data_IF_367305994162
#
_entry.id   IF_367305994162
#
_cell.length_a   1.000
_cell.length_b   1.000
_cell.length_c   1.000
_cell.angle_alpha   90.00
_cell.angle_beta   90.00
_cell.angle_gamma   90.00
#
_symmetry.space_group_name_H-M   'P 1'
#
loop_
_entity.id
_entity.type
_entity.pdbx_description
1 polymer ?
#
# COMPACT_ATOMS: atom_id res chain seq x y z
N UNK A 1 -27.61 1.38 -23.59
CA UNK A 1 -27.32 -0.21 -24.74
C UNK A 1 -25.86 0.12 -25.23
N UNK A 2 -24.61 1.30 -25.47
CA UNK A 2 -23.27 1.01 -25.57
C UNK A 2 -22.74 0.66 -23.84
N UNK A 3 -23.54 1.16 -22.88
CA UNK A 3 -23.04 1.03 -21.86
C UNK A 3 -23.37 -0.80 -21.30
N UNK A 4 -24.05 -1.26 -22.04
CA UNK A 4 -23.83 -2.94 -21.43
C UNK A 4 -23.05 -3.41 -22.42
N UNK A 5 -22.62 -2.77 -23.80
CA UNK A 5 -21.65 -3.54 -24.45
C UNK A 5 -20.21 -4.09 -23.31
N UNK A 6 -19.93 -2.44 -22.75
CA UNK A 6 -18.93 -2.13 -21.99
C UNK A 6 -18.51 -3.44 -21.01
N UNK A 7 -19.67 -3.35 -20.67
CA UNK A 7 -19.39 -3.96 -19.11
C UNK A 7 -19.35 -5.11 -19.44
N UNK A 8 -19.99 -5.91 -20.78
CA UNK A 8 -20.19 -7.42 -20.92
C UNK A 8 -18.57 -8.02 -21.35
N UNK A 9 -17.44 -6.36 -21.67
CA UNK A 9 -16.08 -7.23 -21.94
C UNK A 9 -15.35 -7.46 -20.49
N UNK A 10 -15.40 -6.92 -19.58
CA UNK A 10 -14.98 -6.41 -18.54
C UNK A 10 -15.20 -8.15 -17.60
N UNK A 11 -16.21 -8.99 -17.54
CA UNK A 11 -16.14 -10.46 -17.19
C UNK A 11 -15.63 -10.97 -18.38
N UNK A 12 -15.05 -10.71 -19.23
CA UNK A 12 -14.31 -11.91 -20.58
C UNK A 12 -13.10 -11.44 -20.13
N UNK A 13 -12.13 -10.41 -19.93
CA UNK A 13 -10.57 -10.29 -19.62
C UNK A 13 -10.55 -10.98 -18.16
N UNK A 14 -11.51 -11.28 -17.45
CA UNK A 14 -11.08 -11.86 -16.09
C UNK A 14 -11.06 -13.03 -16.73
N UNK A 15 -11.95 -13.52 -17.42
CA UNK A 15 -12.37 -14.77 -17.88
C UNK A 15 -10.85 -15.75 -18.68
N UNK A 16 -10.26 -14.76 -18.77
CA UNK A 16 -8.66 -15.04 -19.39
C UNK A 16 -7.86 -15.00 -18.65
N UNK A 17 -7.63 -14.33 -17.61
CA UNK A 17 -7.04 -14.96 -16.30
C UNK A 17 -6.54 -16.56 -16.15
N UNK A 18 -5.47 -17.36 -16.12
CA UNK A 18 -5.02 -18.16 -15.26
C UNK A 18 -5.31 -18.45 -13.94
N UNK A 19 -6.54 -19.30 -13.51
CA UNK A 19 -7.11 -19.46 -12.04
C UNK A 19 -5.92 -19.55 -11.58
N UNK A 20 -5.11 -20.78 -12.02
CA UNK A 20 -3.65 -21.26 -11.71
C UNK A 20 -2.46 -20.30 -11.08
N UNK A 21 -2.61 -19.46 -11.73
CA UNK A 21 -1.30 -18.43 -12.11
C UNK A 21 -1.25 -17.60 -10.74
N UNK A 22 -2.70 -16.74 -10.55
CA UNK A 22 -3.25 -16.12 -9.70
C UNK A 22 -4.08 -16.26 -8.50
N UNK A 23 -4.17 -16.57 -7.51
CA UNK A 23 -4.56 -17.02 -6.44
C UNK A 23 -6.24 -15.83 -6.28
N UNK A 24 -6.93 -16.50 -5.53
CA UNK A 24 -7.83 -15.45 -5.56
C UNK A 24 -7.84 -13.82 -4.71
N UNK A 25 -8.14 -12.65 -5.00
CA UNK A 25 -7.73 -11.38 -4.73
C UNK A 25 -6.33 -11.17 -4.71
N UNK A 26 -5.74 -11.68 -5.61
CA UNK A 26 -4.12 -10.99 -5.42
C UNK A 26 -4.04 -10.78 -7.17
N UNK A 27 -5.04 -10.11 -7.83
CA UNK A 27 -4.61 -9.16 -8.70
C UNK A 27 -4.11 -7.68 -8.98
N UNK A 28 -3.75 -6.73 -9.74
CA UNK A 28 -3.34 -5.87 -9.53
C UNK A 28 -4.21 -5.03 -9.25
N UNK A 29 -5.68 -4.85 -9.54
CA UNK A 29 -6.47 -3.68 -8.39
C UNK A 29 -6.95 -4.21 -7.68
N UNK A 30 -6.46 -5.69 -6.82
CA UNK A 30 -6.31 -5.94 -5.45
C UNK A 30 -5.43 -4.96 -4.81
N UNK A 31 -4.21 -4.99 -5.30
CA UNK A 31 -2.88 -4.64 -4.70
C UNK A 31 -3.15 -3.18 -5.05
N UNK A 32 -3.61 -2.59 -5.80
CA UNK A 32 -3.80 -1.09 -5.83
C UNK A 32 -4.89 -0.37 -4.94
N UNK A 33 -6.03 -1.45 -4.39
CA UNK A 33 -6.73 -1.13 -3.67
C UNK A 33 -6.70 -1.04 -1.89
N UNK A 34 -5.76 -2.01 -2.15
CA UNK A 34 -5.36 -2.36 -0.22
C UNK A 34 -3.93 -1.08 -0.58
N UNK A 35 -3.48 -0.54 -1.42
CA UNK A 35 -2.30 0.59 -1.42
C UNK A 35 -3.14 1.94 -1.10
N UNK A 36 -4.23 2.16 -1.78
CA UNK A 36 -4.80 3.15 -1.68
C UNK A 36 -5.27 3.23 -0.15
N UNK A 37 -5.97 2.15 0.29
CA UNK A 37 -6.20 2.12 1.83
C UNK A 37 -5.47 2.26 2.60
N UNK A 38 -4.16 1.80 2.48
CA UNK A 38 -3.03 2.16 3.22
C UNK A 38 -3.09 3.65 3.22
N UNK A 39 -2.63 4.47 2.11
CA UNK A 39 -2.58 5.53 1.91
C UNK A 39 -3.16 6.49 2.33
N UNK A 40 -4.64 6.37 2.52
CA UNK A 40 -5.69 6.97 2.89
C UNK A 40 -5.78 6.66 4.52
N UNK A 41 -5.55 5.70 4.84
CA UNK A 41 -4.97 5.76 6.53
C UNK A 41 -3.99 6.22 7.06
N UNK A 42 -3.17 6.34 6.44
CA UNK A 42 -1.49 7.20 6.53
C UNK A 42 -1.82 8.71 6.23
N UNK A 43 -2.66 9.14 5.89
CA UNK A 43 -2.68 10.70 5.63
C UNK A 43 -4.30 10.98 6.75
N UNK A 44 -4.76 10.28 7.01
CA UNK A 44 -5.92 10.66 8.46
C UNK A 44 -4.75 10.20 9.88
N UNK A 45 -4.22 9.51 10.05
CA UNK A 45 -2.93 9.68 10.76
C UNK A 45 -2.10 10.77 10.81
N UNK A 46 -1.65 11.09 9.89
CA UNK A 46 -0.29 12.03 10.13
C UNK A 46 -0.76 13.22 10.31
N UNK A 47 -2.25 13.78 9.71
CA UNK A 47 -3.71 14.88 9.91
C UNK A 47 -2.99 14.94 11.53
N UNK A 48 -3.09 13.49 12.24
CA UNK A 48 -3.65 13.59 14.18
C UNK A 48 -2.87 13.68 14.58
N UNK A 49 -1.31 13.79 13.91
CA UNK A 49 -0.01 13.38 14.53
C UNK A 49 0.85 14.92 13.80
N UNK A 50 0.87 16.07 14.16
CA UNK A 50 1.56 16.81 13.60
C UNK A 50 2.81 16.61 13.50
N UNK A 51 3.76 15.97 14.86
CA UNK A 51 4.88 16.02 15.07
C UNK A 51 5.44 14.72 13.35
N UNK A 52 4.34 14.01 13.25
CA UNK A 52 5.09 12.99 12.61
C UNK A 52 4.79 13.41 11.50
N UNK A 53 3.74 14.03 11.18
CA UNK A 53 3.71 14.97 9.42
C UNK A 53 4.87 15.61 9.44
N UNK A 54 5.16 16.48 10.01
CA UNK A 54 6.34 16.99 9.86
C UNK A 54 7.59 16.59 9.51
N UNK A 55 7.69 15.51 10.60
CA UNK A 55 8.83 14.58 9.95
C UNK A 55 8.64 13.75 8.65
N UNK A 56 7.65 13.61 8.46
CA UNK A 56 7.54 12.55 7.14
C UNK A 56 7.84 14.22 5.46
N UNK A 57 7.36 15.07 5.94
CA UNK A 57 7.29 16.32 4.87
C UNK A 57 9.10 16.58 4.60
N UNK A 58 9.88 16.38 6.22
CA UNK A 58 11.34 16.76 5.83
C UNK A 58 11.95 15.56 4.81
N UNK A 59 11.45 14.55 4.63
CA UNK A 59 11.85 13.65 3.75
C UNK A 59 12.03 13.55 1.80
N UNK A 60 11.22 14.64 1.74
CA UNK A 60 10.61 15.43 0.58
C UNK A 60 12.56 15.80 -0.04
N UNK A 61 12.75 15.27 -1.33
CA UNK A 61 14.19 15.82 -1.96
C UNK A 61 14.63 14.97 -1.38
N UNK A 62 14.75 14.18 -0.44
CA UNK A 62 15.61 12.77 -0.29
C UNK A 62 15.77 11.73 -0.81
N UNK A 63 16.79 10.94 -1.53
CA UNK A 63 16.94 9.66 -2.17
C UNK A 63 16.28 8.97 -1.30
N UNK A 64 15.92 7.79 -2.13
CA UNK A 64 15.14 6.77 -1.39
C UNK A 64 16.05 6.11 0.10
N UNK A 65 16.41 6.24 -0.63
CA UNK A 65 17.79 5.33 0.95
C UNK A 65 18.18 6.29 1.69
N UNK A 66 18.43 7.68 1.54
CA UNK A 66 18.35 8.59 2.48
C UNK A 66 17.37 8.83 4.09
N UNK A 67 15.97 8.61 3.21
CA UNK A 67 14.28 8.73 3.48
C UNK A 67 14.19 7.63 4.44
N UNK A 68 14.52 6.29 3.99
CA UNK A 68 14.81 4.89 4.16
C UNK A 68 15.52 5.16 5.47
N UNK A 69 16.54 5.39 5.93
CA UNK A 69 17.83 5.38 7.02
C UNK A 69 17.23 6.65 7.85
N UNK A 70 16.42 7.76 7.32
CA UNK A 70 15.83 8.72 8.56
C UNK A 70 14.58 8.09 9.34
N UNK A 71 14.04 7.57 8.35
CA UNK A 71 12.81 6.92 8.90
C UNK A 71 12.89 5.95 9.67
N UNK A 72 13.92 4.92 9.79
CA UNK A 72 13.96 3.52 10.51
C UNK A 72 14.37 4.67 11.33
N UNK A 73 15.41 5.67 12.10
CA UNK A 73 16.04 6.38 12.56
C UNK A 73 15.05 7.00 13.56
N UNK A 74 14.31 7.72 13.26
CA UNK A 74 12.97 8.14 13.67
C UNK A 74 11.94 7.70 14.76
N UNK A 75 11.68 6.17 13.53
CA UNK A 75 10.63 5.22 14.14
C UNK A 75 11.49 4.30 15.64
N UNK A 76 12.68 3.78 15.59
CA UNK A 76 13.48 3.69 16.67
C UNK A 76 13.57 4.33 17.75
N UNK A 77 13.41 6.03 17.23
CA UNK A 77 13.50 6.92 18.78
C UNK A 77 12.07 6.95 19.28
N UNK A 78 10.57 6.74 17.76
CA UNK A 78 9.31 6.88 18.75
C UNK A 78 8.43 5.55 18.54
N UNK A 79 9.28 4.79 19.33
CA UNK A 79 8.07 3.16 19.38
C UNK A 79 6.84 3.55 19.10
N UNK A 80 5.89 4.19 20.32
CA UNK A 80 4.63 4.31 20.09
C UNK A 80 4.34 4.51 18.12
N UNK A 81 4.81 5.70 17.42
CA UNK A 81 5.14 6.01 16.77
C UNK A 81 5.03 4.52 15.24
N UNK A 82 6.21 3.81 15.93
CA UNK A 82 6.56 3.02 15.13
C UNK A 82 5.13 1.94 15.09
N UNK A 83 4.77 1.43 16.18
CA UNK A 83 3.47 0.75 16.49
C UNK A 83 2.71 1.10 15.29
N UNK A 84 2.31 2.29 15.34
CA UNK A 84 1.25 2.88 14.88
C UNK A 84 0.83 2.54 13.64
N UNK A 85 2.49 2.74 12.66
CA UNK A 85 2.71 3.14 11.87
C UNK A 85 2.61 1.74 10.82
N UNK A 86 3.32 0.42 11.17
CA UNK A 86 3.53 -0.60 11.32
C UNK A 86 1.84 -1.15 11.26
N UNK A 87 0.96 -1.05 12.34
CA UNK A 87 -0.75 -1.30 12.37
C UNK A 87 -0.97 -0.88 10.85
N UNK A 88 -0.93 0.22 10.59
CA UNK A 88 -1.47 1.10 9.47
C UNK A 88 -1.04 0.05 8.42
N UNK A 89 -0.05 -0.15 8.09
CA UNK A 89 0.66 -1.11 7.19
C UNK A 89 0.39 -2.20 6.46
N UNK A 90 -0.23 -2.84 7.83
CA UNK A 90 -0.24 -4.16 7.83
C UNK A 90 -0.97 -4.96 6.69
N UNK A 91 -1.92 -4.49 6.01
CA UNK A 91 -3.01 -5.01 5.17
C UNK A 91 -1.94 -4.67 3.43
N UNK A 92 -1.07 -4.13 3.84
CA UNK A 92 -0.02 -4.27 2.49
C UNK A 92 1.02 -5.66 2.67
N UNK A 93 1.60 -5.79 3.91
CA UNK A 93 2.21 -6.66 4.39
C UNK A 93 1.32 -7.99 4.29
N UNK A 94 0.27 -7.78 4.99
CA UNK A 94 -0.71 -9.23 4.60
C UNK A 94 -1.22 -9.65 3.07
N UNK A 95 -1.08 -8.43 2.22
CA UNK A 95 -1.80 -8.61 0.73
C UNK A 95 -0.50 -9.32 0.00
N UNK A 96 0.80 -9.11 0.20
CA UNK A 96 2.43 -9.55 -0.01
C UNK A 96 2.19 -10.63 0.25
N UNK A 97 2.01 -11.28 1.41
CA UNK A 97 2.47 -12.81 1.57
C UNK A 97 1.37 -13.43 1.13
N UNK A 98 0.48 -13.58 1.47
CA UNK A 98 -0.69 -14.11 0.92
C UNK A 98 -0.31 -14.19 -0.54
N UNK A 99 -0.25 -13.74 -1.27
CA UNK A 99 -0.15 -13.14 -2.79
C UNK A 99 1.39 -13.80 -3.02
N UNK A 100 2.12 -13.71 -2.53
CA UNK A 100 3.62 -14.54 -2.80
C UNK A 100 4.54 -13.69 -3.63
N UNK A 101 3.92 -12.33 -3.24
CA UNK A 101 4.53 -11.12 -4.51
C UNK A 101 6.09 -10.96 -4.21
N UNK A 102 7.36 -10.73 -4.66
CA UNK A 102 8.22 -10.84 -4.39
C UNK A 102 8.64 -9.34 -3.72
N UNK A 103 9.23 -9.43 -2.45
CA UNK A 103 9.75 -8.29 -1.86
C UNK A 103 10.09 -7.22 -2.53
N UNK A 104 9.29 -5.84 -1.91
CA UNK A 104 10.02 -4.56 -2.65
C UNK A 104 11.55 -4.26 -2.91
N UNK A 105 11.67 -3.65 -3.83
CA UNK A 105 13.44 -3.64 -4.05
C UNK A 105 13.10 -2.07 -3.35
#
# INVERSE_FOLDING_TARGET
>A
MLGAALFAAAPLAHAEQDPAADPPNCSAADLEGVRSGVSAATSAYLFTHPDVNWFYTSLEGLSRSQAAAKTRAYLDSHPDVKADMTGIRQPLVDIKERCGAPPSP
#
